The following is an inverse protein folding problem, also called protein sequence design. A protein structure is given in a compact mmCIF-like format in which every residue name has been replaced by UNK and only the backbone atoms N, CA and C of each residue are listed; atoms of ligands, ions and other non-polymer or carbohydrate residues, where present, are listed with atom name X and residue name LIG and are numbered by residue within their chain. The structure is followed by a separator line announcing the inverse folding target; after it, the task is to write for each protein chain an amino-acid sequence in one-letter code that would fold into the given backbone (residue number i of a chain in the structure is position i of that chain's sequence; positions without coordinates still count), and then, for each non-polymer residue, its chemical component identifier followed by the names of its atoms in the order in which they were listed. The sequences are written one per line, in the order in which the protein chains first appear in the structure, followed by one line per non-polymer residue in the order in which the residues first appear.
data_IF_445525632618
#
_entry.id   IF_445525632618
#
_cell.length_a   1.000
_cell.length_b   1.000
_cell.length_c   1.000
_cell.angle_alpha   90.00
_cell.angle_beta   90.00
_cell.angle_gamma   90.00
#
_symmetry.space_group_name_H-M   'P 1'
#
loop_
_entity.id
_entity.type
_entity.pdbx_description
1 polymer ?
#
# COMPACT_ATOMS: atom_id res chain seq x y z
N UNK A 1 89.24 -13.72 31.16
CA UNK A 1 88.16 -12.44 31.80
C UNK A 1 86.98 -12.25 30.27
N UNK A 2 86.15 -12.28 30.30
CA UNK A 2 85.24 -11.54 29.60
C UNK A 2 85.20 -11.15 28.07
N UNK A 3 84.83 -11.30 27.37
CA UNK A 3 82.95 -10.88 26.82
C UNK A 3 82.47 -11.38 25.47
N UNK A 4 81.66 -12.16 25.87
CA UNK A 4 79.87 -11.80 25.18
C UNK A 4 80.46 -11.32 23.60
N UNK A 5 79.04 -11.27 22.53
CA UNK A 5 78.50 -12.59 22.12
C UNK A 5 78.34 -12.49 20.78
N UNK A 6 77.80 -12.82 20.02
CA UNK A 6 77.63 -12.82 18.06
C UNK A 6 76.14 -12.01 18.35
N UNK A 7 76.45 -11.11 17.29
CA UNK A 7 74.98 -10.22 16.66
C UNK A 7 74.91 -11.25 15.39
N UNK A 8 74.15 -11.97 15.08
CA UNK A 8 73.17 -12.72 14.04
C UNK A 8 72.13 -11.11 13.39
N UNK A 9 72.62 -10.77 12.35
CA UNK A 9 71.93 -9.96 11.32
C UNK A 9 70.56 -10.57 10.67
N UNK A 10 69.63 -10.65 10.89
CA UNK A 10 68.43 -10.10 9.66
C UNK A 10 67.74 -11.37 9.27
N UNK A 11 66.51 -11.86 9.97
CA UNK A 11 65.79 -12.18 9.01
C UNK A 11 64.29 -11.56 9.29
N UNK A 12 64.05 -10.97 7.75
CA UNK A 12 62.98 -10.10 6.98
C UNK A 12 62.14 -10.68 7.33
N UNK A 13 60.53 -11.05 7.92
CA UNK A 13 59.35 -11.48 8.07
C UNK A 13 58.75 -10.24 7.16
N UNK A 14 58.57 -10.59 5.35
CA UNK A 14 57.42 -10.36 5.08
C UNK A 14 56.32 -10.62 5.28
N UNK A 15 55.66 -10.11 5.99
CA UNK A 15 53.79 -10.35 6.23
C UNK A 15 53.18 -9.85 4.87
N UNK A 16 52.59 -10.68 4.56
CA UNK A 16 51.33 -10.30 3.65
C UNK A 16 50.46 -9.13 4.20
N UNK A 17 50.23 -7.92 3.51
CA UNK A 17 49.43 -6.92 3.59
C UNK A 17 47.71 -7.35 2.68
N UNK A 18 47.61 -8.28 3.43
CA UNK A 18 46.12 -8.49 2.73
C UNK A 18 45.20 -8.69 4.39
N UNK A 19 45.52 -7.27 5.09
CA UNK A 19 44.31 -7.26 5.93
C UNK A 19 43.23 -7.05 5.17
N UNK A 20 41.92 -7.92 4.80
CA UNK A 20 40.98 -7.40 4.46
C UNK A 20 40.75 -5.84 5.24
N UNK A 21 40.62 -4.73 4.76
CA UNK A 21 40.51 -3.60 5.44
C UNK A 21 38.72 -3.74 6.40
N UNK A 22 38.66 -4.21 7.19
CA UNK A 22 37.12 -4.06 8.28
C UNK A 22 37.24 -2.42 8.13
N UNK A 23 36.30 -2.03 7.92
CA UNK A 23 36.10 -0.21 8.25
C UNK A 23 36.33 0.25 9.58
N UNK A 24 37.01 1.28 9.43
CA UNK A 24 37.66 2.06 10.80
C UNK A 24 36.33 1.48 12.02
N UNK A 25 36.96 1.27 13.27
CA UNK A 25 35.86 1.67 14.56
C UNK A 25 34.63 2.47 14.30
N UNK A 26 33.59 2.21 14.34
CA UNK A 26 32.30 2.97 13.79
C UNK A 26 31.98 3.15 13.01
N UNK A 27 32.69 2.18 12.00
CA UNK A 27 32.06 2.03 10.22
C UNK A 27 31.80 0.61 9.96
N UNK A 28 30.31 0.62 8.73
CA UNK A 28 29.92 -0.14 8.46
C UNK A 28 30.08 -0.31 7.01
N UNK A 29 30.86 -1.22 6.09
CA UNK A 29 30.49 -1.79 5.08
C UNK A 29 29.20 -1.96 4.54
N UNK A 30 29.04 -0.73 3.04
CA UNK A 30 27.72 -0.61 2.60
C UNK A 30 27.76 -0.91 1.22
N UNK A 31 27.53 -2.00 0.30
CA UNK A 31 27.79 -2.53 -0.87
C UNK A 31 26.48 -2.31 -1.53
N UNK A 32 26.68 -1.20 -2.55
CA UNK A 32 25.81 -0.92 -3.97
C UNK A 32 26.78 -1.20 -5.09
N UNK A 33 27.12 -2.18 -5.72
CA UNK A 33 27.94 -2.12 -6.97
C UNK A 33 29.14 -2.00 -6.41
N UNK A 34 29.41 -0.90 -5.28
CA UNK A 34 30.98 -0.88 -4.86
C UNK A 34 30.50 -1.10 -3.23
N UNK A 35 31.63 -1.27 -2.11
CA UNK A 35 31.74 -1.42 -1.02
C UNK A 35 32.34 0.08 -0.75
N UNK A 36 31.64 1.10 0.35
CA UNK A 36 32.38 1.93 1.00
C UNK A 36 32.17 1.55 2.27
N UNK A 37 32.53 2.29 3.27
CA UNK A 37 32.94 2.48 4.67
C UNK A 37 31.86 3.75 5.14
N UNK A 38 30.84 3.82 5.84
CA UNK A 38 29.79 4.68 6.48
C UNK A 38 29.52 4.81 7.68
N UNK A 39 29.85 5.61 8.35
CA UNK A 39 30.00 5.84 9.90
C UNK A 39 28.37 5.90 10.04
N UNK A 40 27.52 5.49 8.98
CA UNK A 40 25.62 4.85 9.01
C UNK A 40 25.83 3.84 9.42
N UNK A 41 25.34 2.93 10.45
CA UNK A 41 25.10 1.57 10.64
C UNK A 41 23.49 1.24 10.04
N UNK A 42 24.08 0.18 8.73
CA UNK A 42 23.32 -0.46 8.16
C UNK A 42 21.50 -0.77 8.48
N UNK A 43 21.85 -1.21 10.26
CA UNK A 43 20.66 -2.09 10.71
C UNK A 43 19.93 -0.29 11.15
N UNK A 44 20.98 0.64 11.77
CA UNK A 44 20.00 1.82 11.77
C UNK A 44 19.51 2.23 10.98
N UNK A 45 19.74 2.59 9.78
CA UNK A 45 19.50 3.38 8.27
C UNK A 45 18.32 1.96 8.16
N UNK A 46 18.04 0.97 8.30
CA UNK A 46 16.89 -0.28 7.88
C UNK A 46 15.50 0.24 8.91
N UNK A 47 16.01 0.65 10.61
CA UNK A 47 14.94 0.76 11.72
C UNK A 47 14.54 2.01 10.78
N UNK A 48 15.22 3.49 11.37
CA UNK A 48 14.47 4.84 10.61
C UNK A 48 13.55 4.42 9.60
N UNK A 49 14.14 3.70 8.32
CA UNK A 49 13.09 3.70 7.00
C UNK A 49 11.87 2.47 7.16
N UNK A 50 12.08 1.84 8.24
CA UNK A 50 10.77 0.65 8.82
C UNK A 50 10.19 1.49 9.37
N UNK A 51 10.92 2.64 10.25
CA UNK A 51 9.60 3.72 11.39
C UNK A 51 9.26 4.24 10.64
N UNK A 52 10.01 5.12 9.91
CA UNK A 52 9.26 6.34 8.80
C UNK A 52 7.94 5.12 8.02
N UNK A 53 8.18 4.39 7.40
CA UNK A 53 6.82 3.71 7.24
C UNK A 53 5.70 3.32 7.94
N UNK A 54 5.84 2.84 9.38
CA UNK A 54 4.97 2.40 10.27
C UNK A 54 4.46 3.47 10.56
N UNK A 55 5.05 5.21 10.93
CA UNK A 55 4.05 6.24 10.84
C UNK A 55 3.29 6.84 9.62
N UNK A 56 3.56 6.65 8.84
CA UNK A 56 3.02 7.02 7.09
C UNK A 56 2.06 6.03 7.25
N UNK A 57 2.08 4.70 7.74
CA UNK A 57 0.93 3.74 7.68
C UNK A 57 -0.22 4.16 8.58
N UNK A 58 0.43 4.72 10.00
CA UNK A 58 -0.61 4.69 11.18
C UNK A 58 -1.21 5.86 10.39
N UNK A 59 -0.35 6.80 10.07
CA UNK A 59 -0.97 8.23 9.60
C UNK A 59 -2.38 7.97 8.84
N UNK A 60 -1.78 7.24 7.57
CA UNK A 60 -2.69 7.04 7.00
C UNK A 60 -4.40 6.16 7.21
N UNK A 61 -3.91 5.13 8.33
CA UNK A 61 -5.29 5.00 8.57
C UNK A 61 -6.01 5.72 9.69
N UNK A 62 -5.46 6.19 10.32
CA UNK A 62 -6.11 7.19 10.97
C UNK A 62 -7.09 8.65 10.42
N UNK A 63 -6.39 9.02 8.79
CA UNK A 63 -7.25 10.27 8.07
C UNK A 63 -8.01 8.80 7.51
N UNK A 64 -8.08 7.70 6.96
CA UNK A 64 -8.80 7.11 6.17
C UNK A 64 -10.15 7.04 7.66
N UNK A 65 -9.85 6.51 8.79
CA UNK A 65 -10.96 6.37 9.80
C UNK A 65 -11.97 8.01 9.51
N UNK A 66 -11.03 9.25 9.38
CA UNK A 66 -11.37 11.05 9.99
C UNK A 66 -12.07 10.64 8.66
N UNK A 67 -12.17 10.67 7.90
CA UNK A 67 -12.50 11.12 6.73
C UNK A 67 -13.71 10.18 6.58
N UNK A 68 -13.86 8.89 6.74
CA UNK A 68 -14.73 7.86 6.60
C UNK A 68 -16.31 8.64 7.76
N UNK A 69 -15.72 8.53 8.93
CA UNK A 69 -16.31 9.86 9.71
C UNK A 69 -17.01 11.00 9.55
N UNK A 70 -16.55 11.63 8.37
CA UNK A 70 -17.06 12.93 8.01
C UNK A 70 -17.99 12.58 6.57
N UNK A 71 -17.54 11.79 5.96
CA UNK A 71 -18.44 11.13 5.23
C UNK A 71 -20.25 10.45 5.86
N UNK A 72 -19.98 9.99 6.85
CA UNK A 72 -21.12 9.10 7.48
C UNK A 72 -21.82 10.28 8.53
N UNK A 73 -21.72 11.50 8.18
CA UNK A 73 -21.97 12.75 9.18
C UNK A 73 -23.39 13.18 8.24
N UNK A 74 -23.50 12.77 7.22
CA UNK A 74 -24.53 13.04 6.61
C UNK A 74 -25.12 11.99 6.16
N UNK A 75 -25.98 11.90 5.06
CA UNK A 75 -27.08 11.12 4.41
C UNK A 75 -26.09 10.38 3.49
N UNK A 76 -26.00 8.82 3.84
CA UNK A 76 -25.26 7.48 3.28
C UNK A 76 -26.48 6.90 2.88
N UNK A 77 -26.60 6.12 1.93
CA UNK A 77 -27.47 5.00 0.93
C UNK A 77 -27.44 3.85 0.45
N UNK A 78 -28.14 2.28 0.73
CA UNK A 78 -27.48 1.50 0.09
C UNK A 78 -27.28 1.48 -0.97
N UNK A 79 -26.52 0.14 -1.08
CA UNK A 79 -26.44 -0.27 -2.77
C UNK A 79 -27.65 -0.24 -3.10
N UNK A 80 -27.57 0.75 -4.66
CA UNK A 80 -29.07 0.59 -5.31
C UNK A 80 -29.29 -1.03 -5.49
N UNK A 81 -30.42 -1.20 -5.64
CA UNK A 81 -30.95 -2.51 -5.59
C UNK A 81 -30.57 -3.39 -7.11
N UNK A 82 -30.97 -2.99 -8.39
CA UNK A 82 -30.27 -3.17 -9.44
C UNK A 82 -29.00 -3.63 -9.97
N UNK A 83 -27.58 -2.56 -9.16
CA UNK A 83 -26.50 -2.53 -9.12
C UNK A 83 -26.55 -3.85 -7.90
N UNK A 84 -26.82 -4.15 -6.96
CA UNK A 84 -27.01 -4.85 -6.07
C UNK A 84 -27.01 -6.42 -6.60
N UNK A 85 -28.07 -6.82 -7.17
CA UNK A 85 -27.99 -7.88 -7.90
C UNK A 85 -27.36 -8.39 -9.19
N UNK A 86 -26.71 -7.13 -9.81
CA UNK A 86 -25.92 -7.19 -10.65
C UNK A 86 -24.92 -8.01 -10.55
N UNK A 87 -24.20 -7.69 -8.78
CA UNK A 87 -22.83 -7.96 -8.59
C UNK A 87 -22.76 -9.10 -7.24
N UNK A 88 -24.12 -9.51 -6.99
CA UNK A 88 -24.17 -10.49 -5.95
C UNK A 88 -23.25 -12.12 -6.74
N UNK A 89 -23.32 -12.69 -7.87
CA UNK A 89 -22.43 -13.81 -8.44
C UNK A 89 -20.86 -13.46 -7.75
N UNK A 90 -20.26 -11.98 -7.56
CA UNK A 90 -18.84 -11.65 -7.10
C UNK A 90 -18.86 -11.63 -5.77
N UNK A 91 -19.59 -10.76 -5.20
CA UNK A 91 -19.01 -10.33 -3.88
C UNK A 91 -20.17 -11.44 -3.00
N UNK A 92 -19.55 -11.63 -1.58
CA UNK A 92 -20.15 -12.41 -0.22
C UNK A 92 -21.47 -11.32 0.03
N UNK A 93 -22.55 -11.78 0.43
CA UNK A 93 -23.43 -10.98 0.93
C UNK A 93 -22.96 -9.47 2.44
N UNK A 94 -22.21 -10.20 2.80
CA UNK A 94 -21.57 -9.55 3.90
C UNK A 94 -20.67 -8.16 3.58
N UNK A 95 -20.44 -8.47 2.29
CA UNK A 95 -19.46 -7.32 1.54
C UNK A 95 -20.79 -6.34 0.90
N UNK A 96 -21.65 -6.77 0.76
CA UNK A 96 -22.80 -5.94 -0.29
C UNK A 96 -23.27 -5.29 0.82
N UNK A 97 -23.90 -5.46 2.18
CA UNK A 97 -24.42 -5.18 2.95
C UNK A 97 -24.05 -4.00 3.93
N UNK A 98 -22.52 -4.65 3.84
CA UNK A 98 -21.97 -3.38 4.88
C UNK A 98 -21.50 -2.58 3.95
N UNK A 99 -21.58 -2.48 3.00
CA UNK A 99 -21.16 -1.28 1.87
C UNK A 99 -22.36 -0.07 1.50
N UNK A 100 -22.35 1.22 2.07
CA UNK A 100 -22.73 2.54 1.50
C UNK A 100 -23.01 3.35 0.66
N UNK A 101 -23.25 4.32 -0.35
CA UNK A 101 -22.92 5.37 -0.37
C UNK A 101 -22.94 6.58 -0.66
N UNK A 102 -22.50 7.73 -0.79
CA UNK A 102 -22.57 9.03 -1.38
C UNK A 102 -22.04 9.75 -2.70
N UNK A 103 -23.40 10.49 -3.22
CA UNK A 103 -22.89 11.21 -4.29
C UNK A 103 -22.44 12.54 -4.07
N UNK A 104 -20.88 13.44 -4.48
CA UNK A 104 -20.78 14.76 -4.63
C UNK A 104 -20.15 15.41 -3.64
N UNK A 105 -20.03 14.38 -2.36
CA UNK A 105 -19.45 14.87 -1.19
C UNK A 105 -17.61 15.36 -1.40
N UNK A 106 -17.50 17.05 -1.92
CA UNK A 106 -16.72 17.23 -2.73
C UNK A 106 -14.96 17.16 -1.17
N UNK A 107 -16.02 18.14 -0.10
CA UNK A 107 -14.75 17.17 1.14
C UNK A 107 -14.34 15.73 0.81
N UNK A 108 -14.96 14.93 1.40
CA UNK A 108 -14.53 13.34 1.38
C UNK A 108 -13.70 13.05 0.03
N UNK A 109 -13.78 13.54 -0.71
CA UNK A 109 -13.44 13.22 -2.04
C UNK A 109 -11.67 13.76 -1.54
N UNK A 110 -11.95 15.73 -1.46
CA UNK A 110 -10.70 16.34 -1.50
C UNK A 110 -9.77 15.44 -0.52
N UNK A 111 -10.32 15.26 0.53
CA UNK A 111 -9.75 14.38 1.84
C UNK A 111 -9.11 13.14 1.11
N UNK A 112 -10.13 12.23 0.39
CA UNK A 112 -9.19 10.92 -0.31
C UNK A 112 -8.68 10.93 -1.20
N UNK A 113 -8.42 11.76 -2.05
CA UNK A 113 -7.55 12.28 -2.85
C UNK A 113 -6.16 12.97 -2.30
N UNK A 114 -6.15 13.38 -1.44
CA UNK A 114 -4.82 13.94 -0.86
C UNK A 114 -4.55 12.89 0.12
N UNK A 115 -5.07 11.66 0.36
CA UNK A 115 -4.92 10.72 1.08
C UNK A 115 -3.66 9.60 0.05
N UNK A 116 -4.85 9.07 -0.88
CA UNK A 116 -4.00 7.79 -1.60
C UNK A 116 -3.87 8.95 -3.06
N UNK A 117 -3.39 9.60 -3.04
CA UNK A 117 -2.62 10.30 -3.85
C UNK A 117 -3.18 10.23 -5.50
N UNK A 118 -3.94 9.80 -5.30
CA UNK A 118 -4.93 9.67 -6.83
C UNK A 118 -5.87 10.66 -7.29
N UNK A 119 -5.97 12.03 -8.26
CA UNK A 119 -6.65 13.21 -8.13
C UNK A 119 -7.49 12.80 -9.39
N UNK A 120 -7.31 11.62 -10.22
CA UNK A 120 -8.78 11.37 -11.19
C UNK A 120 -9.83 10.50 -10.88
N UNK A 121 -9.91 10.32 -9.53
CA UNK A 121 -10.98 9.06 -9.22
C UNK A 121 -12.33 9.28 -9.46
N UNK A 122 -13.33 8.23 -9.93
CA UNK A 122 -14.46 8.90 -10.30
C UNK A 122 -15.30 8.07 -9.11
N UNK A 123 -14.91 7.37 -7.97
CA UNK A 123 -15.05 7.20 -7.00
C UNK A 123 -14.09 6.86 -6.07
N UNK A 124 -14.02 6.67 -4.36
CA UNK A 124 -13.10 6.49 -3.43
C UNK A 124 -13.57 5.38 -2.22
N UNK A 125 -13.55 4.17 -1.84
CA UNK A 125 -13.67 3.53 -0.93
C UNK A 125 -13.44 4.06 0.82
N UNK A 126 -13.95 4.69 1.68
CA UNK A 126 -13.53 4.91 2.43
C UNK A 126 -14.28 3.46 4.05
N UNK A 127 -13.28 2.71 3.80
CA UNK A 127 -14.08 1.66 4.48
C UNK A 127 -14.76 0.80 4.49
N UNK A 128 -16.43 1.40 4.83
CA UNK A 128 -18.08 0.90 4.35
C UNK A 128 -18.41 1.53 3.57
N UNK A 129 -18.10 3.19 3.29
CA UNK A 129 -18.30 4.41 2.77
C UNK A 129 -17.62 4.68 1.12
N UNK A 130 -18.53 4.74 0.51
CA UNK A 130 -18.25 4.64 -1.38
C UNK A 130 -18.66 5.75 -1.77
N UNK A 131 -17.62 7.24 -1.79
CA UNK A 131 -17.82 7.93 -2.00
C UNK A 131 -17.58 8.83 -3.92
N UNK A 132 -19.02 8.38 -4.45
CA UNK A 132 -18.74 8.70 -5.99
C UNK A 132 -19.07 10.14 -6.07
N UNK A 133 -18.13 10.53 -7.03
CA UNK A 133 -18.12 11.85 -7.85
C UNK A 133 -19.48 12.15 -8.01
N UNK A 134 -20.23 11.20 -9.71
CA UNK A 134 -20.92 11.39 -10.38
C UNK A 134 -22.32 10.63 -9.97
N UNK A 135 -23.55 11.15 -9.61
CA UNK A 135 -24.87 10.32 -9.74
C UNK A 135 -24.88 9.00 -10.60
N UNK A 136 -24.27 9.72 -12.02
CA UNK A 136 -24.76 8.78 -12.74
C UNK A 136 -23.84 7.01 -12.25
N UNK A 137 -22.43 7.31 -11.87
CA UNK A 137 -21.36 6.69 -11.61
C UNK A 137 -22.06 5.54 -10.76
N UNK A 138 -22.56 6.33 -9.58
CA UNK A 138 -23.56 5.69 -8.20
C UNK A 138 -24.47 5.06 -8.86
N UNK A 139 -25.24 5.49 -9.89
CA UNK A 139 -26.39 4.68 -10.01
C UNK A 139 -26.60 3.61 -11.20
N UNK A 140 -25.40 3.37 -12.44
CA UNK A 140 -25.50 2.74 -13.84
C UNK A 140 -23.95 2.39 -13.88
N UNK A 141 -23.10 2.28 -13.10
CA UNK A 141 -21.87 1.99 -13.22
C UNK A 141 -21.49 0.74 -12.68
N UNK A 142 -21.98 -0.49 -12.23
CA UNK A 142 -22.03 -1.56 -11.91
C UNK A 142 -20.66 -2.17 -11.81
N UNK A 143 -19.86 -1.73 -12.88
CA UNK A 143 -18.16 -2.27 -12.85
C UNK A 143 -17.51 -1.29 -11.79
N UNK A 144 -17.21 0.10 -11.91
CA UNK A 144 -16.99 0.65 -10.80
C UNK A 144 -17.92 0.54 -9.50
N UNK A 145 -18.73 -0.13 -9.41
CA UNK A 145 -18.91 -0.11 -7.85
C UNK A 145 -18.20 -1.78 -7.60
N UNK A 146 -18.02 -2.77 -8.70
CA UNK A 146 -17.58 -3.57 -8.29
C UNK A 146 -15.92 -3.53 -8.09
N UNK A 147 -15.05 -2.62 -8.42
CA UNK A 147 -13.39 -2.07 -7.74
C UNK A 147 -14.18 -1.54 -6.69
N UNK A 148 -15.13 -0.98 -6.38
CA UNK A 148 -15.19 -0.10 -4.63
C UNK A 148 -15.23 -1.32 -3.86
N UNK A 149 -16.50 -2.17 -4.29
CA UNK A 149 -16.79 -3.18 -3.29
C UNK A 149 -15.22 -3.93 -2.86
N UNK A 150 -14.11 -3.91 -4.01
CA UNK A 150 -12.95 -4.98 -3.68
C UNK A 150 -12.47 -4.16 -2.22
N UNK A 151 -12.33 -2.86 -2.66
CA UNK A 151 -11.31 -2.26 -1.33
C UNK A 151 -12.30 -2.80 -0.16
N UNK A 152 -13.84 -2.42 -0.24
CA UNK A 152 -14.76 -3.12 1.19
C UNK A 152 -14.56 -4.21 1.65
N UNK A 153 -14.32 -5.26 0.19
CA UNK A 153 -13.27 -6.35 1.26
C UNK A 153 -12.52 -6.37 1.57
N UNK A 154 -11.39 -5.75 1.16
CA UNK A 154 -10.19 -5.54 1.82
C UNK A 154 -9.72 -5.11 2.76
N UNK A 155 -10.72 -4.47 3.26
CA UNK A 155 -10.90 -3.71 4.49
C UNK A 155 -11.50 -4.59 5.67
N UNK A 156 -12.65 -5.30 5.51
CA UNK A 156 -13.04 -6.25 5.99
C UNK A 156 -12.01 -7.17 6.50
N UNK A 157 -11.45 -7.88 5.60
CA UNK A 157 -10.17 -8.97 5.43
C UNK A 157 -8.89 -8.50 6.47
N UNK A 158 -8.60 -7.48 5.99
CA UNK A 158 -7.27 -6.82 6.67
C UNK A 158 -7.53 -6.11 7.96
N UNK A 159 -8.60 -5.15 7.90
CA UNK A 159 -8.57 -3.89 8.71
C UNK A 159 -7.90 -2.84 8.29
N UNK A 160 -7.90 -1.66 8.41
CA UNK A 160 -7.92 -0.13 7.92
C UNK A 160 -6.52 -0.01 8.25
N UNK A 161 -5.44 -0.24 9.72
CA UNK A 161 -4.12 -0.41 10.14
C UNK A 161 -3.64 -0.88 8.71
N UNK A 162 -3.81 -2.55 8.38
CA UNK A 162 -3.03 -3.55 7.32
C UNK A 162 -3.02 -2.60 6.21
N UNK A 163 -4.41 -2.53 5.71
CA UNK A 163 -5.04 -2.03 4.27
C UNK A 163 -3.46 -0.22 4.28
N UNK A 164 -3.49 0.27 5.00
CA UNK A 164 -2.84 1.78 4.97
C UNK A 164 -1.48 1.15 5.01
N UNK A 165 -0.91 -0.10 5.41
CA UNK A 165 0.40 -0.25 5.59
C UNK A 165 0.49 -1.21 4.42
N UNK A 166 0.04 -1.77 3.63
CA UNK A 166 0.06 -2.37 2.19
C UNK A 166 -0.51 -1.12 1.32
N UNK A 167 -1.27 -0.18 1.42
CA UNK A 167 -1.15 1.16 0.21
C UNK A 167 -0.24 1.58 0.25
N UNK A 168 0.35 2.04 1.29
CA UNK A 168 1.64 2.93 1.56
C UNK A 168 3.09 2.28 1.20
N UNK A 169 3.33 1.34 0.75
CA UNK A 169 4.24 0.23 1.05
C UNK A 169 3.99 0.19 -0.88
N UNK A 170 2.91 -0.40 -1.41
CA UNK A 170 2.98 -0.75 -3.04
C UNK A 170 0.92 -0.79 -2.88
N UNK A 171 0.55 0.10 -3.61
CA UNK A 171 -0.52 0.96 -3.90
C UNK A 171 -1.09 0.08 -4.84
N UNK A 172 -0.40 -0.42 -6.05
CA UNK A 172 -0.48 -0.88 -7.08
C UNK A 172 -1.10 -2.64 -7.11
N UNK A 173 -0.08 -2.90 -6.12
CA UNK A 173 -0.48 -4.67 -5.37
C UNK A 173 -2.21 -4.00 -4.72
N UNK A 174 -2.59 -3.09 -4.07
CA UNK A 174 -3.85 -3.24 -3.62
C UNK A 174 -4.50 -2.90 -4.67
N UNK A 175 -4.94 -2.19 -5.68
CA UNK A 175 -5.38 -1.51 -6.68
C UNK A 175 -5.42 -2.48 -7.64
N UNK A 176 -4.46 -3.29 -7.88
CA UNK A 176 -4.40 -4.52 -9.00
C UNK A 176 -5.82 -5.57 -9.37
N UNK A 177 -5.97 -6.16 -7.76
CA UNK A 177 -7.32 -7.24 -7.81
C UNK A 177 -8.52 -6.44 -8.05
N UNK A 178 -8.59 -5.09 -8.28
CA UNK A 178 -9.65 -4.45 -8.14
C UNK A 178 -9.92 -3.94 -9.53
N UNK A 179 -9.23 -3.69 -9.92
CA UNK A 179 -9.20 -3.42 -11.67
C UNK A 179 -9.13 -5.15 -12.01
N UNK A 180 -9.04 -5.90 -12.19
CA UNK A 180 -8.73 -7.09 -12.53
C UNK A 180 -10.62 -7.53 -11.94
N UNK A 181 -11.58 -7.35 -10.73
CA UNK A 181 -12.38 -7.70 -10.64
C UNK A 181 -13.57 -6.68 -12.03
N UNK A 182 -13.66 -5.23 -11.67
CA UNK A 182 -13.87 -4.07 -12.52
C UNK A 182 -13.97 -4.75 -13.60
N UNK A 183 -13.11 -4.79 -14.54
CA UNK A 183 -12.48 -5.96 -15.97
C UNK A 183 -14.05 -7.18 -16.61
N UNK A 184 -13.65 -7.61 -15.31
CA UNK A 184 -14.02 -9.15 -15.47
C UNK A 184 -16.21 -8.43 -15.38
N UNK A 185 -16.04 -8.08 -14.82
CA UNK A 185 -17.52 -7.19 -14.63
C UNK A 185 -17.97 -6.74 -15.85
N UNK A 186 -17.41 -5.93 -15.95
CA UNK A 186 -17.75 -4.87 -16.90
C UNK A 186 -17.85 -5.88 -18.76
N UNK A 187 -17.08 -6.87 -18.35
CA UNK A 187 -17.14 -7.34 -19.84
C UNK A 187 -18.37 -8.39 -19.55
N UNK A 188 -18.58 -9.05 -18.55
CA UNK A 188 -20.31 -9.74 -18.23
C UNK A 188 -20.88 -8.90 -18.49
N UNK A 189 -21.32 -8.04 -18.09
CA UNK A 189 -22.21 -7.38 -18.84
C UNK A 189 -22.36 -6.59 -20.23
N UNK A 190 -21.20 -6.07 -20.73
CA UNK A 190 -21.16 -6.17 -22.30
C UNK A 190 -22.01 -7.65 -22.82
N UNK A 191 -21.52 -9.02 -22.76
CA UNK A 191 -21.64 -10.14 -22.75
C UNK A 191 -23.30 -10.24 -22.60
N UNK A 192 -23.43 -9.64 -21.76
CA UNK A 192 -25.80 -10.04 -21.71
C UNK A 192 -26.26 -8.83 -22.40
N UNK A 193 -25.56 -7.62 -22.57
CA UNK A 193 -26.33 -6.64 -23.68
C UNK A 193 -26.39 -6.74 -24.70
N UNK A 194 -24.98 -7.99 -25.15
CA UNK A 194 -25.10 -8.48 -26.43
C UNK A 194 -25.78 -9.89 -26.81
N UNK A 195 -26.67 -10.44 -25.78
CA UNK A 195 -27.33 -11.65 -25.77
C UNK A 195 -26.15 -12.61 -26.37
N UNK A 196 -24.79 -12.67 -25.53
CA UNK A 196 -23.84 -13.86 -26.04
C UNK A 196 -23.63 -14.81 -24.56
N UNK A 197 -24.69 -13.90 -23.32
CA UNK A 197 -24.44 -14.49 -21.89
C UNK A 197 -25.28 -16.10 -22.06
N UNK A 198 -24.97 -17.10 -22.32
CA UNK A 198 -25.24 -18.55 -22.11
C UNK A 198 -25.61 -18.63 -20.87
#
# INVERSE_FOLDING_TARGET
MRVLEPLLLGLALLAPLNALAACPAGQYEICLGSCICSPIDPGEARSVLDDLGRIASSSLAMALQQARDTAAAGTVLPIPLHIRAQLEPYYDFQVLDAARYKVGDQQALDSANALLQNPDVNAVTLIDIIVFRHETDAQDNAALWAHELHHVQQYQQWGVEEFARRYSRDFDAVEAPAYEIQSKVSKALRERASGQAR
#
